data_IF_550304269171
#
_entry.id   IF_550304269171
#
_cell.length_a   1.000
_cell.length_b   1.000
_cell.length_c   1.000
_cell.angle_alpha   90.00
_cell.angle_beta   90.00
_cell.angle_gamma   90.00
#
_symmetry.space_group_name_H-M   'P 1'
#
loop_
_entity.id
_entity.type
_entity.pdbx_description
1 polymer ?
#
# COMPACT_ATOMS: atom_id res chain seq x y z
N UNK A 1 8.10 -3.82 1.24
CA UNK A 1 8.87 -4.56 0.26
C UNK A 1 8.06 -5.28 -0.67
N UNK A 2 7.82 -4.77 -1.79
CA UNK A 2 7.20 -5.91 -3.03
C UNK A 2 7.85 -6.79 -3.39
N UNK A 3 7.64 -8.26 -3.83
CA UNK A 3 8.03 -9.32 -4.14
C UNK A 3 7.47 -9.46 -5.91
N UNK A 4 8.09 -9.62 -6.60
CA UNK A 4 7.68 -9.87 -8.35
C UNK A 4 7.42 -11.25 -8.58
N UNK A 5 6.49 -12.18 -8.33
CA UNK A 5 6.65 -13.17 -8.92
C UNK A 5 6.48 -13.75 -10.56
N UNK A 6 7.83 -13.90 -11.12
CA UNK A 6 8.17 -13.65 -13.00
C UNK A 6 7.22 -14.57 -13.51
N UNK A 7 6.76 -15.76 -12.98
CA UNK A 7 6.33 -16.86 -13.86
C UNK A 7 4.51 -16.46 -14.16
N UNK A 8 4.10 -15.43 -13.74
CA UNK A 8 2.73 -14.95 -14.07
C UNK A 8 2.40 -13.53 -14.65
N UNK A 9 3.57 -13.04 -14.75
CA UNK A 9 3.57 -11.17 -14.78
C UNK A 9 2.27 -10.39 -13.59
N UNK A 10 2.51 -10.98 -12.46
CA UNK A 10 2.01 -10.71 -11.28
C UNK A 10 2.54 -9.80 -10.49
N UNK A 11 2.22 -9.19 -9.99
CA UNK A 11 2.92 -8.11 -8.60
C UNK A 11 2.08 -8.09 -7.45
N UNK A 12 3.06 -8.77 -6.28
CA UNK A 12 2.87 -9.15 -5.04
C UNK A 12 2.95 -7.98 -4.09
N UNK A 13 1.40 -7.10 -3.59
CA UNK A 13 1.36 -6.25 -2.74
C UNK A 13 0.37 -6.77 -1.70
N UNK A 14 1.66 -6.08 -0.46
CA UNK A 14 1.30 -6.71 0.67
C UNK A 14 0.97 -5.37 1.77
N UNK A 15 -0.45 -5.48 2.46
CA UNK A 15 -0.60 -4.07 3.43
C UNK A 15 -0.18 -4.83 5.25
N UNK A 16 -0.26 -3.39 5.85
CA UNK A 16 0.04 -3.78 6.89
C UNK A 16 -0.35 -2.13 7.81
N UNK A 17 -0.86 -2.33 8.73
CA UNK A 17 -1.11 -1.24 9.80
C UNK A 17 -0.60 -1.27 11.07
N UNK A 18 -0.81 -0.20 11.52
CA UNK A 18 0.42 0.23 13.02
C UNK A 18 -0.79 1.37 13.35
N UNK A 19 -0.40 1.57 14.76
CA UNK A 19 -0.88 2.68 15.89
C UNK A 19 -0.13 3.20 16.27
N UNK A 20 1.37 2.45 16.51
CA UNK A 20 2.32 3.17 17.19
C UNK A 20 3.72 3.23 16.34
N UNK A 21 3.20 3.10 14.93
CA UNK A 21 4.58 2.88 14.12
C UNK A 21 5.49 2.19 14.42
N UNK A 22 5.87 1.52 15.11
CA UNK A 22 6.84 0.19 15.31
C UNK A 22 6.08 -1.13 15.28
N UNK A 23 4.90 -1.68 15.68
CA UNK A 23 4.75 -2.61 15.67
C UNK A 23 3.52 -2.66 14.49
N UNK A 24 3.47 -3.83 13.47
CA UNK A 24 2.99 -3.38 12.08
C UNK A 24 2.01 -5.24 12.65
N UNK A 25 0.93 -5.01 12.55
CA UNK A 25 0.19 -6.53 11.82
C UNK A 25 -0.08 -6.33 10.29
N UNK A 26 0.15 -7.38 9.53
CA UNK A 26 -0.07 -7.81 8.39
C UNK A 26 -2.25 -7.81 8.28
N UNK A 27 -2.23 -7.14 7.30
CA UNK A 27 -3.66 -7.55 6.98
C UNK A 27 -4.58 -7.86 5.76
N UNK A 28 -3.21 -7.86 4.64
CA UNK A 28 -3.94 -8.29 3.40
C UNK A 28 -2.94 -8.64 2.05
N UNK A 29 -3.07 -9.72 1.31
CA UNK A 29 -2.03 -9.95 0.13
C UNK A 29 -2.95 -10.03 -1.17
N UNK A 30 -1.96 -9.05 -1.92
CA UNK A 30 -3.34 -8.99 -3.11
C UNK A 30 -2.00 -9.22 -4.36
N UNK A 31 -2.74 -9.92 -5.55
CA UNK A 31 -1.93 -10.15 -6.97
C UNK A 31 -2.39 -9.60 -7.99
N UNK A 32 -1.55 -8.46 -8.47
CA UNK A 32 -1.77 -7.30 -9.11
C UNK A 32 -1.12 -7.39 -10.87
N UNK A 33 -2.00 -7.47 -11.66
CA UNK A 33 -1.53 -7.68 -13.24
C UNK A 33 -0.51 -6.55 -13.08
N UNK A 34 0.72 -6.97 -14.00
CA UNK A 34 1.96 -6.41 -13.93
C UNK A 34 2.18 -5.34 -15.24
N UNK A 35 0.79 -4.90 -15.65
CA UNK A 35 0.41 -4.12 -16.32
C UNK A 35 0.53 -2.82 -17.27
N UNK A 36 0.99 -2.68 -15.30
CA UNK A 36 1.39 -1.07 -15.42
C UNK A 36 2.15 -0.81 -14.40
N UNK A 37 2.37 0.33 -14.12
CA UNK A 37 3.39 0.68 -13.18
C UNK A 37 2.73 1.21 -11.66
N UNK A 38 3.04 0.69 -10.49
CA UNK A 38 2.42 1.04 -9.78
C UNK A 38 2.99 2.10 -8.97
N UNK A 39 1.54 2.69 -8.88
CA UNK A 39 1.31 4.12 -8.21
C UNK A 39 1.15 3.88 -6.30
N UNK A 40 1.87 4.86 -5.78
CA UNK A 40 1.31 4.82 -3.82
C UNK A 40 1.21 6.19 -3.57
N UNK A 41 -0.22 6.55 -3.13
CA UNK A 41 -0.36 7.78 -2.93
C UNK A 41 -1.31 7.65 -1.71
N UNK A 42 -2.02 8.73 -1.15
CA UNK A 42 -2.96 9.25 -0.03
C UNK A 42 -4.57 9.09 -0.44
N UNK A 43 -5.37 8.25 0.00
CA UNK A 43 -6.67 8.67 -0.65
C UNK A 43 -7.32 8.87 0.86
N UNK A 44 -8.19 9.67 1.00
CA UNK A 44 -9.35 9.61 1.47
C UNK A 44 -10.93 9.74 0.92
N UNK A 45 -11.62 8.48 1.23
CA UNK A 45 -13.12 8.45 0.47
C UNK A 45 -14.01 7.93 1.91
N UNK A 46 -14.99 9.40 1.98
CA UNK A 46 -16.46 9.05 2.50
C UNK A 46 -17.66 10.06 2.62
N UNK A 47 -18.33 10.21 3.07
CA UNK A 47 -19.35 11.12 2.70
C UNK A 47 -19.09 12.48 3.42
N UNK A 48 -19.64 13.27 2.48
CA UNK A 48 -19.28 14.76 2.77
C UNK A 48 -19.11 15.03 4.04
N UNK A 49 -18.02 16.06 4.33
CA UNK A 49 -17.88 16.60 5.60
C UNK A 49 -16.69 15.89 6.26
N UNK A 50 -16.39 15.10 5.96
CA UNK A 50 -14.81 14.38 6.78
C UNK A 50 -13.80 14.66 6.40
N UNK A 51 -12.99 15.09 7.26
CA UNK A 51 -11.83 15.32 6.64
C UNK A 51 -10.42 14.39 7.30
N UNK A 52 -9.55 14.25 6.41
CA UNK A 52 -8.43 13.28 6.52
C UNK A 52 -7.26 14.22 6.47
N UNK A 53 -6.50 13.75 7.88
CA UNK A 53 -5.28 14.81 8.11
C UNK A 53 -3.81 13.78 7.76
N UNK A 54 -3.04 13.80 6.87
CA UNK A 54 -2.04 12.76 6.57
C UNK A 54 -0.84 13.74 7.30
N UNK A 55 0.04 13.23 7.86
CA UNK A 55 1.09 14.78 7.86
C UNK A 55 2.54 13.99 6.93
N UNK A 56 2.72 12.30 6.79
CA UNK A 56 3.73 12.42 5.76
C UNK A 56 3.31 10.99 4.98
N UNK A 57 4.10 10.79 3.71
CA UNK A 57 4.17 9.54 3.16
C UNK A 57 5.61 9.75 2.87
N UNK A 58 6.36 8.13 2.94
CA UNK A 58 7.85 7.93 3.35
C UNK A 58 7.40 6.49 2.42
N UNK A 59 8.64 6.79 1.31
CA UNK A 59 8.88 5.58 0.45
C UNK A 59 10.51 5.60 1.19
N UNK A 60 10.36 3.86 0.86
CA UNK A 60 11.55 3.33 0.69
C UNK A 60 11.74 2.83 -0.34
N UNK A 61 12.84 3.30 -0.65
CA UNK A 61 14.13 2.55 -1.85
C UNK A 61 14.93 1.48 -1.25
N UNK A 62 14.39 0.01 -1.24
CA UNK A 62 15.44 -1.05 -1.02
C UNK A 62 16.49 -1.22 -2.20
#
# INVERSE_FOLDING_TARGET
MCRFFTARNETEVRAATSTDGVRWTHTGVWTLPTVSRLRIGRVAQNTAGAIARFDYVRTYRG
#
